data_IF_796158646703
#
_entry.id   IF_796158646703
#
_cell.length_a   1.000
_cell.length_b   1.000
_cell.length_c   1.000
_cell.angle_alpha   90.00
_cell.angle_beta   90.00
_cell.angle_gamma   90.00
#
_symmetry.space_group_name_H-M   'P 1'
#
loop_
_entity.id
_entity.type
_entity.pdbx_description
1 polymer ?
#
# COMPACT_ATOMS: atom_id res chain seq x y z
N UNK A 1 -9.89 -25.58 5.31
CA UNK A 1 -9.29 -25.59 3.65
C UNK A 1 -9.20 -24.45 3.57
N UNK A 2 -7.85 -23.45 3.40
CA UNK A 2 -7.57 -22.14 3.24
C UNK A 2 -7.68 -22.27 1.48
N UNK A 3 -8.03 -21.09 1.15
CA UNK A 3 -7.93 -20.84 -0.54
C UNK A 3 -6.61 -20.61 -1.10
N UNK A 4 -5.39 -20.73 -0.29
CA UNK A 4 -4.39 -20.91 -0.86
C UNK A 4 -3.64 -22.08 -1.17
N UNK A 5 -4.31 -22.91 -0.30
CA UNK A 5 -3.44 -24.24 -0.33
C UNK A 5 -4.19 -24.96 -1.74
N UNK A 6 -5.20 -24.91 -2.29
CA UNK A 6 -5.82 -25.28 -3.62
C UNK A 6 -5.48 -24.65 -4.54
N UNK A 7 -5.17 -23.43 -4.70
CA UNK A 7 -4.54 -22.64 -5.67
C UNK A 7 -3.31 -22.55 -5.99
N UNK A 8 -2.01 -22.75 -5.62
CA UNK A 8 -1.14 -23.26 -6.02
C UNK A 8 -0.96 -24.28 -7.19
N UNK A 9 -1.63 -25.47 -6.78
CA UNK A 9 -1.07 -26.68 -7.60
C UNK A 9 -1.93 -26.43 -8.87
N UNK A 10 -3.19 -25.88 -8.67
CA UNK A 10 -3.86 -25.30 -10.40
C UNK A 10 -2.83 -24.77 -10.63
N UNK A 11 -2.45 -23.18 -10.08
CA UNK A 11 -1.66 -22.08 -10.95
C UNK A 11 -0.59 -22.85 -11.56
N UNK A 12 0.37 -24.04 -10.75
CA UNK A 12 1.25 -24.73 -12.00
C UNK A 12 0.89 -25.55 -12.52
N UNK A 13 -0.25 -26.24 -12.94
CA UNK A 13 -0.82 -26.63 -13.56
C UNK A 13 -0.88 -25.80 -14.90
N UNK A 14 -1.74 -24.49 -14.73
CA UNK A 14 -2.12 -23.89 -15.75
C UNK A 14 -0.66 -22.90 -16.44
N UNK A 15 0.20 -22.65 -15.64
CA UNK A 15 1.88 -22.24 -16.12
C UNK A 15 2.13 -23.08 -16.74
N UNK A 16 2.31 -24.55 -16.84
CA UNK A 16 2.59 -25.87 -17.25
C UNK A 16 2.14 -26.14 -18.41
N UNK A 17 0.53 -26.27 -18.47
CA UNK A 17 -0.33 -26.36 -19.90
C UNK A 17 0.33 -24.72 -20.84
N UNK A 18 0.36 -23.49 -20.06
CA UNK A 18 1.00 -22.41 -21.15
C UNK A 18 2.01 -22.43 -21.85
N UNK A 19 2.55 -22.92 -21.05
CA UNK A 19 4.51 -23.22 -21.58
C UNK A 19 4.45 -24.56 -23.08
N UNK A 20 3.63 -25.22 -22.58
CA UNK A 20 3.20 -26.52 -23.46
C UNK A 20 2.73 -25.92 -24.56
N UNK A 21 1.69 -24.82 -24.35
CA UNK A 21 0.91 -24.86 -25.70
C UNK A 21 1.21 -23.16 -26.21
N UNK A 22 2.04 -23.00 -25.95
CA UNK A 22 3.10 -21.50 -25.98
C UNK A 22 1.24 -20.39 -25.80
N UNK A 23 0.87 -20.89 -25.18
CA UNK A 23 -0.48 -19.60 -25.07
C UNK A 23 -1.25 -19.67 -23.60
N UNK A 24 -1.44 -18.59 -23.33
CA UNK A 24 -2.32 -18.06 -22.51
C UNK A 24 -3.79 -19.14 -21.64
N UNK A 25 -3.42 -19.89 -21.09
CA UNK A 25 -4.71 -20.81 -19.98
C UNK A 25 -5.44 -20.07 -19.61
N UNK A 26 -6.37 -20.08 -19.53
CA UNK A 26 -7.78 -19.80 -18.37
C UNK A 26 -8.55 -20.81 -17.66
N UNK A 27 -8.80 -20.77 -16.64
CA UNK A 27 -9.36 -21.32 -15.84
C UNK A 27 -10.67 -20.03 -14.89
N UNK A 28 -11.73 -20.28 -14.37
CA UNK A 28 -12.59 -20.13 -13.96
C UNK A 28 -12.88 -20.58 -12.49
N UNK A 29 -12.28 -19.88 -11.42
CA UNK A 29 -12.70 -20.01 -9.90
C UNK A 29 -14.01 -19.98 -9.28
N UNK A 30 -14.27 -20.46 -8.26
CA UNK A 30 -15.31 -20.19 -7.30
C UNK A 30 -15.26 -19.09 -7.45
N UNK A 31 -16.81 -18.52 -6.83
CA UNK A 31 -16.85 -17.29 -6.43
C UNK A 31 -16.77 -16.05 -7.84
N UNK A 32 -16.47 -16.68 -8.84
CA UNK A 32 -16.27 -15.91 -10.13
C UNK A 32 -14.95 -15.37 -9.87
N UNK A 33 -13.74 -15.53 -9.85
CA UNK A 33 -12.93 -14.78 -10.08
C UNK A 33 -11.75 -15.64 -11.34
N UNK A 34 -11.87 -15.35 -12.64
CA UNK A 34 -11.12 -15.71 -13.38
C UNK A 34 -9.75 -15.51 -13.73
N UNK A 35 -8.61 -16.27 -13.85
CA UNK A 35 -7.20 -16.55 -13.90
C UNK A 35 -6.95 -17.01 -15.60
N UNK A 36 -6.54 -16.54 -16.10
CA UNK A 36 -5.23 -17.03 -17.30
C UNK A 36 -4.04 -16.39 -16.91
N UNK A 37 -3.35 -18.10 -17.08
CA UNK A 37 -2.16 -18.01 -17.01
C UNK A 37 -1.05 -17.51 -18.30
N UNK A 38 -0.34 -17.09 -18.11
CA UNK A 38 0.77 -17.20 -19.66
C UNK A 38 2.08 -17.17 -19.49
N UNK A 39 3.13 -18.05 -20.19
CA UNK A 39 4.20 -17.89 -19.84
C UNK A 39 5.16 -17.29 -21.26
N UNK A 40 5.60 -16.33 -20.84
CA UNK A 40 6.38 -15.06 -21.98
C UNK A 40 7.94 -15.09 -21.59
N UNK A 41 8.77 -16.15 -22.47
CA UNK A 41 10.05 -16.75 -22.22
C UNK A 41 10.47 -17.21 -20.95
N UNK A 42 10.79 -16.86 -20.17
CA UNK A 42 11.18 -17.57 -18.53
C UNK A 42 9.78 -16.49 -17.29
N UNK A 43 9.34 -15.60 -18.37
CA UNK A 43 8.28 -14.81 -17.10
C UNK A 43 6.91 -15.19 -17.42
N UNK A 44 6.24 -15.56 -16.02
CA UNK A 44 5.22 -15.74 -15.54
C UNK A 44 4.01 -14.62 -15.17
N UNK A 45 2.91 -14.49 -15.93
CA UNK A 45 2.17 -13.67 -16.13
C UNK A 45 0.80 -13.93 -15.50
N UNK A 46 -0.48 -13.04 -15.04
CA UNK A 46 -1.48 -13.47 -14.45
C UNK A 46 -2.50 -12.51 -15.07
N UNK A 47 -3.41 -13.12 -15.55
CA UNK A 47 -4.27 -12.24 -15.92
C UNK A 47 -5.70 -12.47 -14.91
N UNK A 48 -5.73 -11.51 -13.86
CA UNK A 48 -7.18 -12.01 -12.97
C UNK A 48 -8.26 -10.78 -13.47
N UNK A 49 -9.54 -11.77 -13.13
CA UNK A 49 -10.77 -10.50 -13.60
C UNK A 49 -11.99 -11.56 -13.22
N UNK A 50 -13.39 -10.75 -12.81
CA UNK A 50 -14.60 -11.09 -12.36
C UNK A 50 -15.59 -11.19 -13.67
N UNK A 51 -16.67 -11.90 -13.55
CA UNK A 51 -17.69 -12.39 -14.24
C UNK A 51 -18.78 -11.27 -13.67
N UNK A 52 -19.00 -10.09 -12.86
CA UNK A 52 -19.59 -9.94 -12.02
C UNK A 52 -19.69 -8.06 -11.76
N UNK A 53 -19.27 -7.39 -12.78
CA UNK A 53 -18.76 -5.94 -12.93
C UNK A 53 -18.30 -6.22 -12.06
N UNK A 54 -17.46 -6.61 -11.13
CA UNK A 54 -16.54 -6.17 -10.01
C UNK A 54 -15.23 -6.66 -10.28
N UNK A 55 -14.27 -5.52 -10.16
CA UNK A 55 -13.08 -5.71 -10.25
C UNK A 55 -12.25 -6.90 -9.10
N UNK A 56 -11.23 -7.45 -9.94
CA UNK A 56 -10.89 -7.67 -8.50
C UNK A 56 -9.57 -7.03 -7.87
N UNK A 57 -10.18 -7.60 -6.13
CA UNK A 57 -9.72 -6.27 -4.97
C UNK A 57 -7.85 -6.68 -5.06
N UNK A 58 -7.30 -5.93 -4.18
CA UNK A 58 -5.43 -6.25 -4.66
C UNK A 58 -5.51 -7.24 -3.33
N UNK A 59 -5.98 -7.91 -2.28
CA UNK A 59 -5.85 -8.83 -1.94
C UNK A 59 -5.93 -10.07 -2.51
N UNK A 60 -6.72 -10.33 -3.65
CA UNK A 60 -7.27 -11.28 -4.45
C UNK A 60 -6.09 -11.47 -5.57
N UNK A 61 -5.71 -10.16 -5.97
CA UNK A 61 -3.96 -10.17 -6.69
C UNK A 61 -3.27 -10.25 -6.09
N UNK A 62 -2.90 -10.32 -4.85
CA UNK A 62 -2.18 -10.88 -3.73
C UNK A 62 -2.18 -11.74 -3.60
N UNK A 63 -3.35 -12.40 -3.51
CA UNK A 63 -3.21 -13.75 -2.85
C UNK A 63 -3.11 -14.90 -4.14
N UNK A 64 -3.05 -14.62 -5.28
CA UNK A 64 -3.09 -15.58 -6.42
C UNK A 64 -1.43 -15.33 -7.14
N UNK A 65 -0.89 -13.86 -7.20
CA UNK A 65 0.31 -13.66 -7.36
C UNK A 65 1.28 -14.53 -6.35
N UNK A 66 0.80 -14.86 -5.15
CA UNK A 66 1.64 -15.40 -3.96
C UNK A 66 1.42 -16.87 -4.86
N UNK A 67 0.74 -17.55 -4.76
CA UNK A 67 0.73 -18.88 -4.63
C UNK A 67 0.80 -19.27 -6.60
N UNK A 68 1.42 -18.18 -6.87
CA UNK A 68 1.90 -18.36 -8.30
C UNK A 68 3.21 -18.68 -8.17
N UNK A 69 3.90 -18.39 -7.09
CA UNK A 69 5.29 -18.43 -6.86
C UNK A 69 5.90 -17.03 -6.87
N UNK A 70 5.27 -15.87 -6.85
CA UNK A 70 5.68 -14.50 -6.93
C UNK A 70 6.17 -14.10 -5.69
N UNK A 71 7.51 -13.58 -5.76
CA UNK A 71 8.10 -12.96 -4.26
C UNK A 71 7.52 -12.17 -3.85
N UNK A 72 7.49 -10.61 -5.05
CA UNK A 72 6.76 -8.91 -5.14
C UNK A 72 5.56 -9.22 -6.32
N UNK A 73 3.97 -9.98 -5.72
CA UNK A 73 3.30 -9.89 -7.30
C UNK A 73 3.32 -8.33 -6.98
N UNK A 74 3.17 -7.80 -8.51
CA UNK A 74 2.65 -6.54 -8.90
C UNK A 74 1.82 -6.43 -9.67
N UNK A 75 0.93 -5.56 -9.74
CA UNK A 75 -0.76 -5.70 -10.50
C UNK A 75 -0.94 -4.05 -10.84
N UNK A 76 -1.42 -4.77 -12.40
CA UNK A 76 -1.87 -3.17 -12.90
C UNK A 76 -2.77 -3.40 -14.06
N UNK A 77 -3.89 -2.22 -13.85
CA UNK A 77 -5.24 -2.74 -14.74
C UNK A 77 -4.66 -3.04 -16.22
N UNK A 78 -5.37 -3.80 -16.54
CA UNK A 78 -5.50 -4.33 -17.74
C UNK A 78 -6.52 -4.75 -18.37
N UNK A 79 -6.72 -4.83 -20.01
CA UNK A 79 -7.86 -5.31 -20.82
C UNK A 79 -7.40 -6.31 -21.32
N UNK A 80 -8.46 -6.97 -21.58
CA UNK A 80 -8.22 -8.65 -22.25
C UNK A 80 -9.72 -8.68 -22.94
N UNK A 81 -10.00 -9.62 -23.78
CA UNK A 81 -10.90 -9.72 -24.85
C UNK A 81 -12.06 -9.87 -23.97
N UNK A 82 -11.70 -10.92 -22.87
CA UNK A 82 -12.57 -11.37 -22.09
C UNK A 82 -13.47 -10.49 -21.23
N UNK A 83 -12.33 -9.36 -20.94
CA UNK A 83 -13.18 -8.39 -20.04
C UNK A 83 -12.11 -7.27 -19.81
N UNK A 84 -13.01 -5.62 -19.87
CA UNK A 84 -12.44 -4.36 -19.86
C UNK A 84 -11.57 -4.35 -18.52
N UNK A 85 -12.36 -5.33 -17.44
CA UNK A 85 -11.65 -5.08 -16.33
C UNK A 85 -10.89 -5.98 -15.85
N UNK A 86 -9.48 -5.79 -15.80
CA UNK A 86 -8.62 -7.16 -15.17
C UNK A 86 -7.46 -6.42 -14.72
N UNK A 87 -6.76 -7.65 -14.21
CA UNK A 87 -5.44 -7.03 -13.58
C UNK A 87 -4.44 -7.85 -14.49
N UNK A 88 -3.21 -7.26 -14.67
CA UNK A 88 -2.29 -8.03 -14.87
C UNK A 88 -1.27 -8.21 -13.62
N UNK A 89 -1.22 -9.43 -13.22
CA UNK A 89 -0.07 -9.77 -12.22
C UNK A 89 0.98 -10.68 -12.38
N UNK A 90 1.96 -9.63 -12.24
CA UNK A 90 3.24 -9.71 -12.94
C UNK A 90 4.63 -9.98 -11.21
N UNK A 91 5.72 -10.81 -11.93
CA UNK A 91 6.96 -10.45 -10.48
C UNK A 91 7.45 -9.09 -10.86
N UNK A 92 7.32 -8.30 -9.29
CA UNK A 92 8.30 -7.11 -9.66
C UNK A 92 9.36 -7.21 -8.31
N UNK A 93 9.60 -8.37 -8.08
CA UNK A 93 11.12 -8.80 -7.79
C UNK A 93 12.16 -8.45 -8.59
N UNK A 94 13.44 -8.22 -8.17
CA UNK A 94 14.29 -8.03 -9.08
C UNK A 94 15.86 -8.15 -8.66
N UNK A 95 15.72 -8.88 -7.44
CA UNK A 95 17.02 -9.63 -6.80
C UNK A 95 17.27 -10.91 -6.62
N UNK A 96 18.08 -11.56 -6.25
CA UNK A 96 18.30 -13.07 -6.15
C UNK A 96 17.65 -13.26 -5.43
N UNK A 97 17.03 -14.66 -5.48
CA UNK A 97 15.78 -15.37 -4.48
C UNK A 97 16.98 -16.44 -4.23
N UNK A 98 17.15 -16.78 -2.80
CA UNK A 98 17.60 -18.06 -1.93
C UNK A 98 16.95 -19.13 -2.25
N UNK A 99 17.47 -20.33 -2.91
CA UNK A 99 17.42 -21.32 -3.59
C UNK A 99 17.86 -22.67 -2.77
N UNK A 100 18.81 -22.42 -1.55
CA UNK A 100 19.54 -23.09 -0.73
C UNK A 100 19.40 -23.54 0.44
N UNK A 101 19.59 -25.18 0.77
CA UNK A 101 19.41 -25.82 1.78
C UNK A 101 19.17 -24.78 2.98
N UNK A 102 18.55 -24.74 3.95
CA UNK A 102 18.41 -24.57 5.27
C UNK A 102 19.12 -25.02 6.71
N UNK A 103 20.01 -24.65 7.13
CA UNK A 103 20.58 -25.40 8.57
C UNK A 103 19.60 -25.26 9.61
N UNK A 104 18.71 -25.59 9.98
CA UNK A 104 17.93 -25.38 11.01
C UNK A 104 18.62 -25.17 12.37
N UNK A 105 18.80 -24.20 12.78
CA UNK A 105 19.24 -24.12 14.39
C UNK A 105 17.98 -23.69 15.59
N UNK A 106 17.53 -24.14 16.17
CA UNK A 106 17.02 -24.06 18.00
C UNK A 106 16.96 -22.84 18.78
N UNK A 107 15.94 -22.26 18.44
CA UNK A 107 16.12 -20.47 19.29
C UNK A 107 14.83 -20.87 20.12
N UNK A 108 14.95 -19.87 21.19
CA UNK A 108 14.08 -19.20 21.94
C UNK A 108 12.89 -19.65 21.77
N UNK A 109 11.73 -20.76 22.31
CA UNK A 109 10.70 -20.94 21.82
C UNK A 109 10.26 -20.93 20.51
N UNK A 110 10.99 -21.97 20.07
CA UNK A 110 11.14 -21.72 18.11
C UNK A 110 12.27 -22.29 17.11
N UNK A 111 12.30 -21.96 16.20
CA UNK A 111 13.60 -22.28 15.09
C UNK A 111 14.10 -20.96 14.32
N UNK A 112 14.86 -21.05 13.65
CA UNK A 112 15.82 -20.14 12.96
C UNK A 112 16.70 -20.78 12.14
N UNK A 113 16.93 -20.08 10.85
CA UNK A 113 18.15 -20.15 10.43
C UNK A 113 18.48 -19.54 9.74
N UNK A 114 19.79 -19.10 9.19
CA UNK A 114 20.89 -18.22 7.99
C UNK A 114 21.15 -19.18 6.80
N UNK A 115 21.39 -18.52 6.01
CA UNK A 115 21.72 -19.45 4.76
C UNK A 115 22.89 -18.85 4.59
N UNK A 116 24.05 -20.03 4.89
CA UNK A 116 25.71 -19.79 4.81
C UNK A 116 26.04 -19.39 3.36
N UNK A 117 25.37 -19.33 2.41
CA UNK A 117 25.32 -18.70 0.95
C UNK A 117 24.81 -17.35 0.47
N UNK A 118 23.92 -17.18 1.04
CA UNK A 118 22.85 -15.97 0.58
C UNK A 118 22.67 -15.07 1.54
N UNK A 119 22.79 -15.43 2.64
CA UNK A 119 22.67 -14.34 4.11
C UNK A 119 21.25 -14.33 4.23
N UNK A 120 20.35 -15.29 3.61
CA UNK A 120 18.98 -14.56 4.10
C UNK A 120 18.88 -15.10 5.63
N UNK A 121 17.77 -15.05 6.29
CA UNK A 121 17.21 -16.27 7.82
C UNK A 121 15.74 -15.50 7.70
N UNK A 122 15.02 -16.62 8.46
CA UNK A 122 14.35 -16.88 8.91
C UNK A 122 14.13 -17.32 10.40
N UNK A 123 12.75 -17.00 10.54
CA UNK A 123 12.21 -17.16 11.89
C UNK A 123 10.93 -17.91 12.54
N UNK A 124 10.93 -19.01 13.52
CA UNK A 124 9.46 -18.86 13.65
C UNK A 124 9.60 -19.25 14.86
N UNK A 125 8.84 -18.48 15.78
CA UNK A 125 8.92 -18.51 17.19
C UNK A 125 7.54 -18.74 17.71
N UNK A 126 6.85 -19.99 18.27
CA UNK A 126 5.58 -19.90 18.88
C UNK A 126 5.56 -19.62 20.50
N UNK A 127 4.70 -18.24 20.77
CA UNK A 127 4.52 -17.82 22.33
C UNK A 127 3.88 -18.63 22.85
N UNK A 128 4.26 -19.16 24.03
CA UNK A 128 3.35 -20.11 24.74
C UNK A 128 2.10 -19.58 25.84
N UNK A 129 2.24 -17.90 25.60
CA UNK A 129 0.80 -17.40 26.27
C UNK A 129 -0.28 -17.46 25.22
N UNK A 130 0.21 -17.27 23.78
CA UNK A 130 -1.00 -16.98 22.92
C UNK A 130 -1.28 -17.80 21.90
N UNK A 131 -1.02 -19.12 21.72
CA UNK A 131 -0.76 -20.03 20.82
C UNK A 131 -0.62 -19.75 19.46
N UNK A 132 -0.25 -18.14 19.46
CA UNK A 132 0.08 -17.32 18.06
C UNK A 132 1.45 -17.56 17.91
N UNK A 133 1.90 -17.66 16.30
CA UNK A 133 2.40 -18.14 15.59
C UNK A 133 3.54 -16.74 15.34
N UNK A 134 4.99 -16.57 14.88
CA UNK A 134 5.54 -15.65 14.81
C UNK A 134 6.37 -15.50 13.60
N UNK A 135 6.17 -15.53 12.49
CA UNK A 135 7.09 -16.19 11.14
C UNK A 135 7.62 -14.70 10.70
N UNK A 136 8.82 -14.65 10.64
CA UNK A 136 9.82 -13.56 9.66
C UNK A 136 10.54 -14.34 9.24
N UNK A 137 11.17 -13.50 7.98
CA UNK A 137 12.06 -13.89 6.72
C UNK A 137 12.70 -12.61 6.55
N UNK A 138 13.91 -12.35 6.87
CA UNK A 138 15.07 -11.36 6.48
C UNK A 138 14.58 -10.15 7.65
N UNK A 139 14.32 -10.99 8.57
CA UNK A 139 13.34 -9.77 10.01
C UNK A 139 12.12 -9.41 9.98
N UNK A 140 11.39 -9.59 8.68
CA UNK A 140 10.14 -8.91 8.22
C UNK A 140 9.21 -10.05 8.26
N UNK A 141 7.85 -9.35 9.42
CA UNK A 141 7.39 -10.73 9.23
C UNK A 141 6.07 -10.75 8.53
N UNK A 142 6.18 -12.21 8.12
CA UNK A 142 5.52 -13.05 7.03
C UNK A 142 3.70 -13.46 7.43
N UNK A 143 3.43 -13.79 6.14
CA UNK A 143 2.18 -14.75 6.23
C UNK A 143 2.35 -16.74 6.21
N UNK A 144 1.92 -17.05 7.13
CA UNK A 144 2.01 -18.60 6.89
C UNK A 144 2.48 -19.08 5.46
N UNK A 145 1.52 -19.09 4.02
CA UNK A 145 1.76 -19.22 3.37
C UNK A 145 2.78 -18.04 2.28
N UNK A 146 3.24 -17.46 2.52
CA UNK A 146 4.47 -16.64 2.52
C UNK A 146 5.52 -17.08 2.78
N UNK A 147 5.42 -17.52 4.04
CA UNK A 147 6.60 -17.69 4.80
C UNK A 147 6.95 -19.56 4.12
N UNK A 148 6.03 -20.20 3.76
CA UNK A 148 6.54 -21.44 3.15
C UNK A 148 7.37 -21.29 2.19
N UNK A 149 6.42 -20.42 1.00
CA UNK A 149 6.90 -20.06 -0.34
C UNK A 149 8.72 -19.69 -0.08
N UNK A 150 8.73 -18.75 0.94
CA UNK A 150 10.31 -18.36 0.81
C UNK A 150 11.03 -18.93 1.21
N UNK A 151 10.92 -19.96 2.12
CA UNK A 151 11.51 -21.28 2.54
C UNK A 151 12.12 -21.77 1.03
N UNK A 152 10.88 -22.17 0.32
CA UNK A 152 11.74 -22.67 -1.18
C UNK A 152 12.14 -21.64 -1.88
N UNK A 153 11.53 -20.06 -1.95
CA UNK A 153 12.64 -19.08 -3.07
C UNK A 153 11.87 -18.25 -2.78
N UNK A 154 12.86 -17.83 -1.54
CA UNK A 154 12.73 -16.24 -1.27
C UNK A 154 13.74 -15.52 -1.34
N UNK A 155 13.88 -14.08 -0.56
CA UNK A 155 14.36 -13.15 -1.43
C UNK A 155 16.10 -13.32 -0.60
N UNK A 156 17.05 -13.31 -1.23
CA UNK A 156 18.15 -13.35 -0.52
C UNK A 156 18.36 -12.14 0.43
N UNK A 157 19.33 -12.82 1.31
CA UNK A 157 19.68 -11.53 2.69
C UNK A 157 20.60 -10.47 2.10
N UNK A 158 19.97 -9.29 2.28
CA UNK A 158 20.96 -8.09 2.01
C UNK A 158 22.71 -8.32 2.35
N UNK A 159 23.60 -8.37 1.58
CA UNK A 159 25.21 -8.74 1.99
C UNK A 159 25.21 -7.55 3.32
N UNK A 160 26.25 -8.07 4.23
CA UNK A 160 26.34 -7.45 4.85
C UNK A 160 27.03 -6.07 4.98
N UNK A 161 27.89 -5.78 3.80
CA UNK A 161 27.62 -4.85 2.97
C UNK A 161 26.56 -3.60 2.31
N UNK A 162 25.82 -4.23 2.02
CA UNK A 162 24.65 -3.07 1.82
C UNK A 162 23.88 -3.33 2.57
N UNK A 163 23.89 -3.76 3.78
CA UNK A 163 23.38 -3.36 5.36
C UNK A 163 23.98 -2.22 6.04
N UNK A 164 25.11 -2.15 6.02
CA UNK A 164 26.18 -1.27 6.56
C UNK A 164 25.76 0.02 5.46
N UNK A 165 25.71 0.16 3.94
CA UNK A 165 25.48 0.68 3.45
C UNK A 165 24.12 1.63 3.78
N UNK A 166 23.17 0.37 4.32
CA UNK A 166 21.51 0.84 4.55
C UNK A 166 21.64 1.94 5.91
N UNK A 167 22.55 1.59 6.39
CA UNK A 167 22.61 2.05 8.37
C UNK A 167 23.33 3.33 8.14
N UNK A 168 23.97 3.78 6.77
CA UNK A 168 25.13 5.00 6.69
C UNK A 168 24.47 5.84 5.61
N UNK A 169 23.56 5.35 5.14
CA UNK A 169 22.33 6.38 3.99
C UNK A 169 21.30 6.66 5.19
N UNK A 170 20.60 5.59 6.26
CA UNK A 170 19.90 5.96 6.61
C UNK A 170 20.35 6.66 7.80
N UNK A 171 21.72 7.12 8.34
CA UNK A 171 22.48 7.82 9.32
C UNK A 171 23.12 9.30 8.95
N UNK A 172 22.72 8.96 7.16
CA UNK A 172 22.45 10.74 6.73
C UNK A 172 20.76 11.69 7.28
N UNK A 173 21.35 12.57 7.97
CA UNK A 173 20.02 13.08 8.19
C UNK A 173 19.88 13.86 6.61
N UNK A 174 18.93 14.22 6.32
CA UNK A 174 19.20 14.58 4.72
C UNK A 174 19.02 16.57 5.00
N UNK A 175 20.38 17.03 4.42
CA UNK A 175 21.20 18.42 5.00
C UNK A 175 20.36 18.85 3.60
N UNK A 176 19.60 19.49 3.30
CA UNK A 176 18.76 20.69 2.65
C UNK A 176 19.84 21.07 1.17
N UNK A 177 19.20 20.77 -0.16
CA UNK A 177 19.30 21.78 -1.15
C UNK A 177 20.81 21.98 -2.13
N UNK A 178 20.86 21.56 -3.25
CA UNK A 178 21.40 22.51 -3.99
C UNK A 178 20.23 22.44 -5.15
N UNK A 179 19.80 23.34 -6.31
CA UNK A 179 18.55 22.99 -7.39
C UNK A 179 19.49 22.27 -8.66
N UNK A 180 19.24 21.11 -9.10
CA UNK A 180 19.44 20.59 -9.95
C UNK A 180 18.63 21.68 -11.37
N UNK A 181 19.34 21.92 -12.06
CA UNK A 181 18.44 22.90 -13.18
C UNK A 181 18.22 21.99 -14.24
N UNK A 182 17.19 22.15 -14.03
CA UNK A 182 16.53 20.86 -14.93
C UNK A 182 15.89 21.76 -16.21
N UNK A 183 16.96 21.04 -17.45
CA UNK A 183 16.88 21.57 -18.63
C UNK A 183 14.93 21.14 -18.77
N UNK A 184 14.29 21.87 -19.34
CA UNK A 184 12.82 21.92 -19.66
C UNK A 184 12.45 20.56 -20.58
N UNK A 185 12.56 19.20 -20.32
CA UNK A 185 11.39 18.29 -20.94
C UNK A 185 9.98 19.01 -21.28
N UNK A 186 9.82 18.75 -22.43
CA UNK A 186 8.90 19.21 -22.85
C UNK A 186 7.56 18.22 -22.54
N UNK A 187 6.58 18.73 -21.64
CA UNK A 187 5.72 17.45 -21.07
C UNK A 187 5.38 16.44 -21.91
N UNK A 188 4.96 15.32 -21.88
CA UNK A 188 4.44 14.52 -22.88
C UNK A 188 2.97 14.89 -23.09
N UNK A 189 2.56 14.69 -23.85
CA UNK A 189 0.92 15.28 -25.00
C UNK A 189 -0.18 14.93 -23.98
N UNK A 190 -1.01 16.00 -23.28
CA UNK A 190 -1.89 15.27 -21.86
C UNK A 190 -2.43 14.33 -22.57
N UNK A 191 -2.66 12.48 -22.08
CA UNK A 191 -3.47 11.97 -22.36
C UNK A 191 -5.03 12.77 -22.87
N UNK A 192 -5.90 12.56 -23.64
CA UNK A 192 -6.58 12.89 -24.43
C UNK A 192 -7.88 12.08 -23.53
N UNK A 193 -8.30 12.16 -22.22
CA UNK A 193 -9.58 11.92 -22.17
C UNK A 193 -10.54 11.76 -23.12
N UNK A 194 -11.40 10.39 -23.55
CA UNK A 194 -12.25 10.62 -24.37
C UNK A 194 -13.26 11.91 -23.83
N UNK A 195 -13.77 12.69 -25.05
CA UNK A 195 -14.31 13.44 -24.86
C UNK A 195 -15.51 13.30 -23.95
N UNK A 196 -15.40 13.83 -22.55
CA UNK A 196 -16.59 13.93 -21.75
C UNK A 196 -17.88 14.23 -21.94
N UNK A 197 -18.63 13.50 -22.43
CA UNK A 197 -19.73 14.09 -23.37
C UNK A 197 -20.36 14.99 -22.57
N UNK A 198 -20.19 16.59 -22.94
CA UNK A 198 -20.68 18.16 -22.43
C UNK A 198 -21.95 17.82 -21.36
N UNK A 199 -21.43 17.83 -20.22
CA UNK A 199 -22.71 17.42 -19.37
C UNK A 199 -23.65 19.16 -19.47
N UNK A 200 -25.53 18.72 -19.93
CA UNK A 200 -25.69 19.48 -20.38
C UNK A 200 -25.59 20.92 -19.45
N UNK A 201 -25.55 22.26 -19.37
CA UNK A 201 -25.56 22.95 -18.57
C UNK A 201 -27.29 23.29 -17.85
N UNK A 202 -26.21 22.49 -16.21
CA UNK A 202 -27.43 22.23 -15.26
C UNK A 202 -27.76 23.72 -15.12
N UNK A 203 -29.16 23.86 -15.25
CA UNK A 203 -29.21 25.43 -14.47
C UNK A 203 -29.10 25.46 -13.48
N UNK A 204 -29.31 26.92 -12.62
CA UNK A 204 -29.01 27.57 -11.20
C UNK A 204 -29.37 26.32 -10.32
N UNK A 205 -28.44 25.74 -9.63
CA UNK A 205 -28.91 24.93 -8.19
C UNK A 205 -30.12 25.20 -7.74
N UNK A 206 -30.96 24.46 -6.52
CA UNK A 206 -31.58 24.87 -6.38
C UNK A 206 -30.97 25.04 -4.42
N UNK A 207 -31.36 25.93 -3.50
CA UNK A 207 -31.07 26.51 -2.32
C UNK A 207 -30.64 24.92 -1.90
N UNK A 208 -31.86 23.78 -2.26
CA UNK A 208 -31.75 22.30 -1.92
C UNK A 208 -30.71 21.40 -1.75
N UNK A 209 -30.28 21.90 -3.03
CA UNK A 209 -29.38 20.62 -3.57
C UNK A 209 -27.92 21.65 -3.56
N UNK A 210 -27.68 22.53 -3.24
CA UNK A 210 -26.65 23.73 -2.91
C UNK A 210 -26.54 22.82 -1.54
N UNK A 211 -27.31 22.77 -0.45
CA UNK A 211 -27.51 22.31 0.67
C UNK A 211 -26.87 20.60 0.85
N UNK A 212 -27.26 19.96 0.04
CA UNK A 212 -27.15 18.60 -0.30
C UNK A 212 -25.77 18.25 -0.64
N UNK A 213 -25.24 18.81 -1.45
CA UNK A 213 -24.10 19.37 -2.05
C UNK A 213 -22.91 19.74 -0.94
N UNK A 214 -23.08 20.45 -0.16
CA UNK A 214 -22.27 20.92 0.79
C UNK A 214 -22.17 19.79 1.76
N UNK A 215 -23.19 19.11 2.37
CA UNK A 215 -22.87 17.69 3.10
C UNK A 215 -22.59 16.77 2.40
N UNK A 216 -22.84 16.46 1.33
CA UNK A 216 -22.30 15.39 0.75
C UNK A 216 -20.40 15.09 0.93
N UNK A 217 -20.47 16.63 -0.04
CA UNK A 217 -18.81 17.11 -0.03
C UNK A 217 -17.92 17.25 1.53
N UNK A 218 -18.82 17.52 2.58
CA UNK A 218 -18.21 17.40 3.99
C UNK A 218 -18.23 16.19 4.47
N UNK A 219 -18.65 15.10 4.03
CA UNK A 219 -18.49 13.56 4.60
C UNK A 219 -17.85 13.01 3.71
N UNK A 220 -17.70 13.60 2.00
CA UNK A 220 -16.37 13.01 1.89
C UNK A 220 -15.17 12.91 2.12
N UNK A 221 -14.98 14.36 2.73
CA UNK A 221 -13.80 15.50 2.69
C UNK A 221 -13.58 14.43 4.37
N UNK A 222 -14.63 14.37 5.26
CA UNK A 222 -14.37 13.44 6.21
C UNK A 222 -13.61 12.10 6.01
N UNK A 223 -13.87 11.54 5.09
CA UNK A 223 -13.34 10.20 4.89
C UNK A 223 -12.03 10.05 4.59
N UNK A 224 -12.18 11.38 3.24
CA UNK A 224 -9.83 11.57 2.98
C UNK A 224 -9.80 12.15 4.21
N UNK A 225 -9.62 12.29 5.14
CA UNK A 225 -8.94 12.78 6.04
C UNK A 225 -8.67 11.21 6.72
N UNK A 226 -9.61 10.45 7.60
CA UNK A 226 -9.94 9.42 8.14
C UNK A 226 -8.55 8.30 7.08
N UNK A 227 -8.54 8.12 5.76
CA UNK A 227 -7.64 7.70 5.00
C UNK A 227 -6.46 7.75 4.85
N UNK A 228 -6.47 9.03 4.96
CA UNK A 228 -5.03 10.24 5.37
C UNK A 228 -4.53 9.65 6.94
N UNK A 229 -5.19 9.36 7.62
CA UNK A 229 -4.66 8.71 9.18
C UNK A 229 -3.85 7.72 8.66
N UNK A 230 -4.38 6.73 8.08
CA UNK A 230 -4.47 5.06 7.95
C UNK A 230 -3.49 4.84 6.94
N UNK A 231 -3.36 5.58 5.77
CA UNK A 231 -2.70 5.16 4.62
C UNK A 231 -1.34 6.55 4.25
N UNK A 232 -0.15 5.71 3.86
CA UNK A 232 1.21 6.77 4.03
C UNK A 232 0.43 7.53 2.73
N UNK A 233 0.13 6.89 1.87
CA UNK A 233 -0.15 7.87 0.38
C UNK A 233 -1.18 8.85 0.77
N UNK A 234 -1.72 8.82 1.31
CA UNK A 234 -3.03 9.92 1.50
C UNK A 234 -2.13 10.92 2.47
N UNK A 235 -1.37 10.55 3.16
CA UNK A 235 -0.84 11.93 4.55
C UNK A 235 -0.26 12.76 3.33
N UNK A 236 0.18 12.63 2.37
CA UNK A 236 0.43 13.82 1.36
C UNK A 236 -0.30 14.95 0.80
N UNK A 237 0.18 16.08 1.77
CA UNK A 237 -0.64 17.32 1.28
C UNK A 237 -1.25 17.26 -0.10
N UNK A 238 -0.21 17.28 -1.18
CA UNK A 238 -0.91 17.28 -2.17
C UNK A 238 -2.41 16.21 -2.41
N UNK A 239 -2.19 15.18 -2.36
CA UNK A 239 -3.29 14.02 -2.23
C UNK A 239 -4.69 14.86 -1.58
N UNK A 240 -4.75 15.42 -0.78
CA UNK A 240 -5.64 15.53 0.69
C UNK A 240 -6.34 17.18 -0.55
N UNK A 241 -5.25 18.15 -1.06
CA UNK A 241 -5.69 19.41 -1.75
C UNK A 241 -6.32 18.77 -3.65
N UNK A 242 -6.07 17.64 -3.97
CA UNK A 242 -6.02 17.51 -4.96
C UNK A 242 -7.48 16.41 -4.65
N UNK A 243 -7.77 16.13 -3.85
CA UNK A 243 -8.70 15.85 -3.54
C UNK A 243 -10.18 16.38 -3.09
N UNK A 244 -10.15 17.83 -2.77
CA UNK A 244 -10.82 18.54 -2.06
C UNK A 244 -10.86 19.42 -3.57
N UNK A 245 -10.01 19.50 -4.21
CA UNK A 245 -10.49 20.32 -5.75
C UNK A 245 -11.61 19.21 -6.14
N UNK A 246 -11.33 17.74 -6.46
CA UNK A 246 -11.60 17.00 -6.99
C UNK A 246 -13.41 17.30 -7.11
N UNK A 247 -13.52 17.02 -4.99
CA UNK A 247 -15.22 17.13 -4.86
C UNK A 247 -15.88 18.81 -4.90
N UNK A 248 -14.86 19.48 -5.07
CA UNK A 248 -15.86 20.80 -4.98
C UNK A 248 -16.20 21.03 -6.59
N UNK A 249 -15.60 20.21 -7.43
CA UNK A 249 -15.93 20.71 -8.83
C UNK A 249 -16.41 19.28 -9.44
N UNK A 250 -17.17 18.40 -8.49
CA UNK A 250 -17.95 17.78 -8.99
C UNK A 250 -19.34 18.03 -8.75
N UNK A 251 -20.24 17.41 -9.73
CA UNK A 251 -21.64 17.10 -9.56
C UNK A 251 -22.42 16.81 -8.40
N UNK A 252 -23.70 17.38 -7.55
CA UNK A 252 -24.04 16.44 -6.91
C UNK A 252 -24.58 14.96 -7.47
N UNK A 253 -25.08 14.43 -8.69
CA UNK A 253 -25.01 13.14 -8.88
C UNK A 253 -23.49 12.62 -9.02
N UNK A 254 -22.54 12.91 -8.86
CA UNK A 254 -21.27 12.03 -8.96
C UNK A 254 -20.76 12.12 -7.24
N UNK A 255 -21.41 13.00 -6.62
CA UNK A 255 -21.04 13.00 -5.04
C UNK A 255 -21.95 11.91 -4.53
N UNK A 256 -23.10 11.65 -5.00
CA UNK A 256 -24.36 10.43 -4.91
C UNK A 256 -23.87 9.57 -5.03
N UNK A 257 -23.28 9.23 -6.28
CA UNK A 257 -22.76 7.96 -6.75
C UNK A 257 -21.70 7.46 -5.89
N UNK A 258 -20.90 8.24 -5.26
CA UNK A 258 -19.34 8.34 -4.67
C UNK A 258 -19.80 7.92 -2.89
N UNK A 259 -20.96 8.80 -2.76
CA UNK A 259 -21.39 7.90 -1.14
C UNK A 259 -22.42 6.91 -1.08
N UNK A 260 -22.50 6.29 -2.52
CA UNK A 260 -23.44 5.21 -2.30
C UNK A 260 -22.34 4.03 -2.94
N UNK A 261 -20.81 4.39 -2.73
CA UNK A 261 -19.53 3.12 -2.99
C UNK A 261 -19.78 2.56 -1.67
N UNK A 262 -19.63 0.94 -2.39
CA UNK A 262 -19.70 0.07 -1.04
C UNK A 262 -18.49 0.56 0.07
N UNK A 263 -17.33 1.14 -0.87
CA UNK A 263 -16.09 1.64 0.40
C UNK A 263 -16.48 2.94 0.97
N UNK A 264 -17.52 3.93 0.91
CA UNK A 264 -17.91 4.99 1.28
C UNK A 264 -18.60 4.54 2.45
N UNK A 265 -19.62 3.46 2.07
CA UNK A 265 -20.50 3.37 3.37
C UNK A 265 -20.26 2.48 4.40
N UNK A 266 -18.59 1.61 3.78
CA UNK A 266 -18.41 0.83 5.19
C UNK A 266 -17.13 1.48 5.79
N UNK A 267 -16.64 2.95 5.95
CA UNK A 267 -15.97 3.30 6.30
C UNK A 267 -16.26 5.23 7.29
N UNK A 268 -17.71 5.27 6.53
CA UNK A 268 -18.38 6.40 7.09
C UNK A 268 -18.56 5.93 8.33
N UNK A 269 -18.82 4.79 9.08
CA UNK A 269 -19.22 4.80 10.47
C UNK A 269 -18.18 5.23 11.23
N UNK A 270 -16.76 5.09 10.86
CA UNK A 270 -15.63 5.01 11.32
C UNK A 270 -14.81 6.41 11.34
N UNK A 271 -15.24 7.06 10.08
CA UNK A 271 -14.13 8.40 9.93
C UNK A 271 -15.14 9.58 10.35
N UNK A 272 -16.35 9.50 10.75
CA UNK A 272 -17.08 10.40 11.23
C UNK A 272 -16.89 10.56 12.87
N UNK A 273 -16.97 9.79 13.74
CA UNK A 273 -16.28 9.58 15.32
C UNK A 273 -14.91 9.97 15.34
N UNK A 274 -14.26 9.34 14.25
CA UNK A 274 -12.55 9.85 14.15
C UNK A 274 -12.32 11.35 14.20
N UNK A 275 -12.93 11.80 13.21
CA UNK A 275 -12.76 13.76 12.67
C UNK A 275 -13.22 14.31 13.38
N UNK A 276 -14.59 13.86 14.31
CA UNK A 276 -14.86 14.30 15.56
C UNK A 276 -13.69 14.49 16.70
N UNK A 277 -13.44 13.33 16.95
CA UNK A 277 -12.23 12.92 18.29
C UNK A 277 -11.03 13.93 17.91
N UNK A 278 -10.75 13.96 17.14
CA UNK A 278 -9.43 14.61 16.28
C UNK A 278 -10.00 16.50 16.17
N UNK A 279 -11.14 16.47 15.83
CA UNK A 279 -11.08 17.97 16.34
C UNK A 279 -11.32 18.58 17.44
N UNK A 280 -12.00 17.66 17.75
CA UNK A 280 -12.51 18.02 19.70
C UNK A 280 -10.96 17.74 21.03
N UNK A 281 -9.81 16.85 20.25
CA UNK A 281 -9.11 16.14 20.62
C UNK A 281 -8.39 17.99 21.22
N UNK A 282 -8.09 18.49 20.56
CA UNK A 282 -7.53 20.27 20.41
C UNK A 282 -8.01 21.12 21.65
N UNK A 283 -9.58 20.40 22.30
CA UNK A 283 -10.29 21.01 23.22
C UNK A 283 -10.13 20.39 24.39
N UNK A 284 -10.37 18.64 24.36
CA UNK A 284 -9.73 17.41 25.44
C UNK A 284 -8.27 17.82 26.13
N UNK A 285 -7.45 17.88 25.05
CA UNK A 285 -6.12 18.37 25.66
C UNK A 285 -5.93 19.87 26.25
N UNK A 286 -6.73 21.26 25.96
CA UNK A 286 -6.40 21.64 26.87
C UNK A 286 -7.49 21.71 28.24
N UNK A 287 -8.30 20.93 28.30
CA UNK A 287 -8.86 20.80 29.71
C UNK A 287 -8.42 19.61 30.25
N UNK A 288 -7.07 18.75 29.67
CA UNK A 288 -5.89 18.14 30.86
C UNK A 288 -5.66 19.21 31.82
N UNK A 289 -5.03 18.37 33.03
CA UNK A 289 -3.72 19.06 33.83
C UNK A 289 -2.67 18.77 32.76
N UNK A 290 -2.22 19.91 33.51
CA UNK A 290 -0.59 20.99 32.37
C UNK A 290 0.39 19.47 33.31
N UNK A 291 0.07 18.17 33.91
CA UNK A 291 0.99 16.86 34.26
C UNK A 291 0.69 16.27 32.97
N UNK A 292 -0.42 15.99 32.42
CA UNK A 292 -0.97 15.20 31.33
C UNK A 292 -0.68 15.70 30.00
N UNK A 293 -0.22 16.74 29.68
CA UNK A 293 -0.45 17.56 28.18
C UNK A 293 1.36 18.09 28.25
N UNK A 294 1.71 16.77 26.91
CA UNK A 294 2.64 17.27 26.60
C UNK A 294 3.71 18.51 26.30
N UNK A 295 4.66 18.94 26.95
CA UNK A 295 4.75 20.20 26.85
C UNK A 295 5.68 20.54 25.23
N UNK A 296 5.28 21.33 24.60
CA UNK A 296 5.85 21.39 23.50
C UNK A 296 7.13 21.86 23.83
N UNK A 297 8.00 22.11 22.87
CA UNK A 297 10.09 21.98 23.44
C UNK A 297 9.77 23.31 22.49
N UNK A 298 9.44 24.02 23.02
CA UNK A 298 9.68 25.78 22.68
C UNK A 298 11.00 26.21 22.72
N UNK A 299 11.53 25.86 21.41
CA UNK A 299 12.86 26.58 21.45
C UNK A 299 13.77 27.29 22.46
N UNK A 300 14.47 26.61 22.75
CA UNK A 300 15.31 26.77 24.01
C UNK A 300 16.10 28.27 23.39
N UNK A 301 15.44 29.91 23.82
CA UNK A 301 16.39 30.73 23.26
C UNK A 301 17.88 30.89 23.92
N UNK A 302 18.59 30.80 23.50
CA UNK A 302 20.05 30.80 23.88
C UNK A 302 19.80 32.27 25.00
N UNK A 303 20.41 32.07 25.55
CA UNK A 303 20.09 33.37 26.51
C UNK A 303 21.59 33.95 26.35
N UNK A 304 21.83 35.13 25.69
CA UNK A 304 23.17 35.76 24.84
C UNK A 304 23.44 36.56 26.55
N UNK A 305 25.04 36.03 26.89
CA UNK A 305 25.73 36.55 27.94
C UNK A 305 25.96 37.64 27.80
N UNK A 306 25.29 38.32 28.39
CA UNK A 306 25.34 40.30 28.34
C UNK A 306 26.83 40.23 29.16
N UNK A 307 27.68 40.72 28.71
CA UNK A 307 29.34 40.78 29.42
C UNK A 307 29.46 41.70 30.50
N UNK A 308 29.80 41.94 30.98
CA UNK A 308 29.85 43.01 31.75
C UNK A 308 31.27 43.30 31.71
N UNK A 309 31.38 44.12 31.09
CA UNK A 309 32.85 45.41 31.09
C UNK A 309 32.65 46.89 32.10
N UNK A 310 32.90 46.90 32.48
CA UNK A 310 33.54 48.47 32.91
C UNK A 310 34.36 48.09 34.30
N UNK A 311 35.55 48.26 34.16
CA UNK A 311 36.74 49.72 34.10
C UNK A 311 36.67 49.87 36.16
N UNK A 312 37.97 49.69 36.30
CA UNK A 312 38.99 50.41 36.48
C UNK A 312 38.72 52.18 36.62
N UNK A 313 38.82 52.34 37.84
CA UNK A 313 39.51 53.79 38.20
C UNK A 313 39.45 53.62 40.03
#
# INVERSE_FOLDING_TARGET
MRLTDTLRPLLEELFTTSADLAAGVHRKLPGGLHVKAAVKGERRMLIVWRTADRLPSARECEVVGAAAGMITPTFRSWQCRESQDAFLVTEGFKGQACTHDWNTAPVDGGHASTCGHCGATWERTQSSRAKTERLRYNGEKVSPARFAQFLERGPAGESPAEQAAAVVLAAQEPLWAAPEVQTPVPPPPPRQRPPRKAARPSGPETPAEQAERARLTGLLTCITFWSACWSPWFRRAVTIDMRRATLRGSTLGELRDEVRSVYVRRTLPYAVPYVLLACRWQHMTRALPEHATPIPKTRQKSARVAGTRKAAA
#
